data_IF_975025725424
#
_entry.id   IF_975025725424
#
_cell.length_a   1.000
_cell.length_b   1.000
_cell.length_c   1.000
_cell.angle_alpha   90.00
_cell.angle_beta   90.00
_cell.angle_gamma   90.00
#
_symmetry.space_group_name_H-M   'P 1'
#
loop_
_entity.id
_entity.type
_entity.pdbx_description
1 polymer ?
#
# COMPACT_ATOMS: atom_id res chain seq x y z
N UNK A 1 -21.19 7.07 -18.15
CA UNK A 1 -20.59 5.93 -18.88
C UNK A 1 -19.38 5.90 -18.52
N UNK A 2 -18.55 4.89 -17.78
CA UNK A 2 -17.27 4.73 -16.96
C UNK A 2 -16.58 4.12 -18.25
N UNK A 3 -15.65 4.85 -19.03
CA UNK A 3 -14.42 4.10 -19.60
C UNK A 3 -13.02 4.23 -19.07
N UNK A 4 -12.85 2.78 -18.89
CA UNK A 4 -11.61 3.04 -18.46
C UNK A 4 -10.62 2.25 -19.26
N UNK A 5 -9.69 3.28 -20.08
CA UNK A 5 -8.99 1.88 -20.69
C UNK A 5 -7.51 2.22 -20.34
N UNK A 6 -6.91 1.21 -19.94
CA UNK A 6 -5.40 1.22 -19.70
C UNK A 6 -4.76 0.20 -20.56
N UNK A 7 -4.09 0.65 -21.37
CA UNK A 7 -3.13 0.06 -21.98
C UNK A 7 -2.01 0.33 -22.20
N UNK A 8 -0.90 -0.31 -21.56
CA UNK A 8 0.75 0.00 -21.16
C UNK A 8 1.30 -1.18 -21.53
N UNK A 9 1.89 -1.40 -23.16
CA UNK A 9 2.86 -2.01 -23.56
C UNK A 9 3.90 -1.69 -23.69
N UNK A 10 5.18 -2.54 -22.58
CA UNK A 10 6.60 -2.38 -23.00
C UNK A 10 6.93 -3.89 -23.23
N UNK A 11 7.25 -3.68 -24.50
CA UNK A 11 8.10 -5.16 -25.25
C UNK A 11 9.21 -5.05 -25.17
N UNK A 12 10.27 -5.88 -24.38
CA UNK A 12 11.65 -6.18 -23.96
C UNK A 12 11.39 -7.20 -25.24
N UNK A 13 12.18 -7.43 -26.16
CA UNK A 13 12.25 -9.44 -26.55
C UNK A 13 12.49 -9.77 -25.62
N UNK A 14 11.33 -10.32 -25.71
CA UNK A 14 11.52 -11.99 -24.47
C UNK A 14 12.08 -12.57 -25.81
N UNK A 15 13.43 -13.43 -25.29
CA UNK A 15 13.97 -15.14 -25.89
C UNK A 15 12.63 -15.76 -25.13
N UNK A 16 12.07 -16.49 -25.59
CA UNK A 16 10.96 -17.49 -25.68
C UNK A 16 11.30 -18.18 -24.52
N UNK A 17 11.39 -17.43 -23.39
CA UNK A 17 11.03 -18.32 -21.97
C UNK A 17 9.39 -18.61 -21.68
N UNK A 18 8.69 -19.69 -21.99
CA UNK A 18 7.41 -19.82 -21.25
C UNK A 18 7.48 -19.01 -20.20
N UNK A 19 6.22 -18.32 -20.37
CA UNK A 19 6.32 -17.50 -19.00
C UNK A 19 5.16 -18.96 -18.03
N UNK A 20 5.86 -19.55 -16.79
CA UNK A 20 5.29 -20.51 -15.97
C UNK A 20 4.10 -19.39 -14.92
N UNK A 21 3.06 -20.00 -15.29
CA UNK A 21 1.94 -19.62 -14.60
C UNK A 21 1.98 -20.48 -13.17
N UNK A 22 2.59 -19.62 -12.29
CA UNK A 22 2.48 -20.61 -10.55
C UNK A 22 1.47 -20.38 -9.97
N UNK A 23 0.80 -21.20 -9.82
CA UNK A 23 -0.14 -21.50 -9.02
C UNK A 23 0.04 -22.05 -7.51
N UNK A 24 0.39 -21.13 -6.29
CA UNK A 24 -0.10 -21.97 -5.21
C UNK A 24 -1.27 -21.71 -4.33
N UNK A 25 -1.65 -22.41 -3.28
CA UNK A 25 -2.64 -22.47 -2.35
C UNK A 25 -2.08 -21.79 -1.05
N UNK A 26 -1.91 -21.24 -0.60
CA UNK A 26 -1.57 -20.78 1.10
C UNK A 26 -2.98 -21.07 2.20
N UNK A 27 -2.39 -22.33 2.42
CA UNK A 27 -3.62 -22.90 3.55
C UNK A 27 -3.64 -21.35 4.84
N UNK A 28 -4.42 -20.33 4.57
CA UNK A 28 -4.29 -19.46 5.73
C UNK A 28 -5.52 -20.30 6.91
N UNK A 29 -4.57 -20.75 7.90
CA UNK A 29 -5.05 -21.28 9.09
C UNK A 29 -6.39 -21.02 9.46
N UNK A 30 -7.29 -22.18 9.68
CA UNK A 30 -8.88 -22.35 10.10
C UNK A 30 -9.16 -21.13 11.25
N UNK A 31 -8.47 -20.45 11.84
CA UNK A 31 -8.71 -19.63 13.36
C UNK A 31 -8.20 -18.01 12.77
N UNK A 32 -7.88 -18.04 11.34
CA UNK A 32 -7.73 -16.94 10.30
C UNK A 32 -9.30 -16.63 9.31
N UNK A 33 -10.45 -16.42 10.00
CA UNK A 33 -10.99 -15.81 9.53
C UNK A 33 -10.62 -14.57 9.55
N UNK A 34 -11.28 -13.53 8.55
CA UNK A 34 -10.90 -12.01 8.35
C UNK A 34 -9.53 -11.65 7.55
N UNK A 35 -9.93 -10.65 6.57
CA UNK A 35 -9.34 -9.25 5.80
C UNK A 35 -8.58 -9.73 4.77
N UNK A 36 -8.92 -11.50 3.98
CA UNK A 36 -8.41 -11.69 2.39
C UNK A 36 -9.90 -10.64 1.93
N UNK A 37 -10.82 -10.27 2.56
CA UNK A 37 -12.41 -10.02 2.17
C UNK A 37 -13.79 -10.65 3.39
N UNK A 38 -13.60 -10.60 4.18
CA UNK A 38 -14.23 -11.11 5.68
C UNK A 38 -15.09 -10.28 5.50
N UNK A 39 -16.61 -10.39 6.56
CA UNK A 39 -17.65 -9.79 6.93
C UNK A 39 -18.08 -8.06 6.79
N UNK A 40 -16.48 -7.72 7.07
CA UNK A 40 -16.66 -6.17 7.30
C UNK A 40 -15.95 -5.45 5.74
N UNK A 41 -15.68 -6.37 5.16
CA UNK A 41 -14.98 -5.91 4.08
C UNK A 41 -16.47 -5.03 2.61
N UNK A 42 -16.16 -4.13 2.83
CA UNK A 42 -17.14 -2.90 1.74
C UNK A 42 -17.08 -3.74 0.92
N UNK A 43 -18.23 -4.11 0.19
CA UNK A 43 -18.41 -5.09 -1.37
C UNK A 43 -17.60 -6.33 -1.45
N UNK A 44 -17.40 -7.26 -0.43
CA UNK A 44 -16.23 -8.18 -0.04
C UNK A 44 -15.12 -8.52 -0.51
N UNK A 45 -13.97 -6.73 -0.96
CA UNK A 45 -13.29 -6.69 -0.57
C UNK A 45 -12.05 -5.76 0.17
N UNK A 46 -11.14 -6.45 0.52
CA UNK A 46 -10.25 -5.08 1.54
C UNK A 46 -10.04 -3.87 1.02
N UNK A 47 -10.87 -2.57 1.57
CA UNK A 47 -10.75 -1.67 0.82
C UNK A 47 -9.80 -0.75 0.98
N UNK A 48 -8.24 -1.44 1.52
CA UNK A 48 -7.23 -1.18 1.86
C UNK A 48 -6.17 -2.25 1.33
N UNK A 49 -4.75 -2.57 0.71
CA UNK A 49 -4.09 -3.45 0.60
C UNK A 49 -4.10 -4.27 1.64
N UNK A 50 -4.50 -5.66 1.66
CA UNK A 50 -4.20 -6.68 2.67
C UNK A 50 -3.12 -7.70 2.46
N UNK A 51 -2.10 -7.53 1.40
CA UNK A 51 -1.17 -8.46 1.17
C UNK A 51 -0.11 -7.75 0.59
N UNK A 52 1.32 -7.94 0.62
CA UNK A 52 2.50 -7.62 -0.42
C UNK A 52 3.21 -8.63 -0.45
N UNK A 53 3.90 -8.68 -1.39
CA UNK A 53 5.25 -9.98 -1.52
C UNK A 53 6.67 -9.12 -1.52
N UNK A 54 7.70 -9.61 -1.02
CA UNK A 54 8.93 -9.13 -1.26
C UNK A 54 9.19 -8.94 -2.92
N UNK A 55 10.18 -8.34 -2.78
CA UNK A 55 10.60 -7.91 -4.28
C UNK A 55 11.49 -9.31 -4.73
N UNK A 56 11.63 -10.05 -4.20
CA UNK A 56 12.60 -11.68 -4.35
C UNK A 56 11.19 -12.43 -4.53
N UNK A 57 9.79 -12.04 -4.10
CA UNK A 57 8.76 -13.30 -4.26
C UNK A 57 9.40 -14.41 -2.93
N UNK A 58 10.13 -14.57 -2.31
CA UNK A 58 10.56 -15.27 -1.15
C UNK A 58 9.46 -14.98 0.09
N UNK A 59 9.00 -13.74 0.70
CA UNK A 59 7.89 -13.86 1.48
C UNK A 59 6.69 -12.67 0.97
N UNK A 60 5.94 -13.27 1.96
CA UNK A 60 4.62 -12.58 1.58
C UNK A 60 3.94 -11.80 3.39
N UNK A 61 3.58 -10.53 3.01
CA UNK A 61 2.95 -9.74 4.54
C UNK A 61 1.48 -9.95 4.06
N UNK A 62 0.71 -10.30 4.92
CA UNK A 62 -0.86 -10.36 4.85
C UNK A 62 -1.64 -9.86 6.19
N UNK A 63 -2.68 -9.21 6.02
CA UNK A 63 -3.74 -8.93 7.42
C UNK A 63 -4.02 -10.28 7.47
N UNK A 64 -4.57 -10.65 9.11
CA UNK A 64 -5.37 -11.84 9.60
C UNK A 64 -6.23 -11.19 10.99
N UNK A 65 -7.24 -11.31 11.30
CA UNK A 65 -7.59 -11.29 12.32
C UNK A 65 -7.31 -12.13 13.51
N UNK A 66 -6.66 -12.31 14.32
CA UNK A 66 -6.94 -13.00 15.71
C UNK A 66 -8.15 -12.37 16.99
N UNK A 67 -7.68 -12.11 17.68
CA UNK A 67 -8.23 -10.94 19.13
C UNK A 67 -8.15 -9.41 18.54
N UNK A 68 -6.64 -9.65 17.42
CA UNK A 68 -6.84 -8.43 17.51
C UNK A 68 -6.00 -8.63 16.01
N UNK A 69 -6.37 -7.28 15.37
CA UNK A 69 -5.94 -7.49 13.56
C UNK A 69 -4.90 -6.95 13.46
N UNK A 70 -3.98 -7.89 13.40
CA UNK A 70 -1.84 -7.96 13.15
C UNK A 70 -1.70 -8.17 11.41
N UNK A 71 -0.34 -8.00 11.62
CA UNK A 71 0.25 -8.42 10.12
C UNK A 71 1.10 -9.59 10.26
N UNK A 72 0.81 -10.99 9.33
CA UNK A 72 1.74 -12.09 9.67
C UNK A 72 2.69 -11.91 8.42
N UNK A 73 3.78 -12.78 8.49
CA UNK A 73 5.04 -12.34 7.77
C UNK A 73 5.01 -14.35 7.53
N UNK A 74 5.00 -14.50 6.19
CA UNK A 74 5.22 -15.81 5.68
C UNK A 74 6.47 -15.81 4.15
N UNK A 75 6.91 -16.89 5.51
CA UNK A 75 8.52 -17.50 4.36
C UNK A 75 7.53 -18.50 3.22
N UNK A 76 7.48 -18.36 2.46
CA UNK A 76 7.16 -19.20 1.09
C UNK A 76 7.41 -20.53 0.84
N UNK A 77 8.70 -20.57 1.79
CA UNK A 77 9.28 -21.84 1.97
C UNK A 77 9.05 -22.80 3.13
N UNK A 78 8.38 -21.68 4.00
CA UNK A 78 7.92 -22.34 5.24
C UNK A 78 6.27 -22.74 5.40
N UNK A 79 6.00 -24.02 6.08
CA UNK A 79 4.62 -23.86 6.23
C UNK A 79 3.82 -23.22 7.18
N UNK A 80 4.40 -22.32 7.99
CA UNK A 80 3.39 -21.68 9.25
C UNK A 80 4.12 -19.85 8.80
N UNK A 81 2.51 -19.28 9.16
CA UNK A 81 3.22 -17.71 9.12
C UNK A 81 3.47 -17.21 10.63
N UNK A 82 4.11 -16.44 10.81
CA UNK A 82 4.44 -15.74 11.67
C UNK A 82 3.90 -14.53 12.37
N UNK A 83 3.44 -14.13 13.13
CA UNK A 83 2.87 -12.85 13.67
C UNK A 83 3.31 -11.92 13.88
N UNK A 84 3.84 -10.45 13.03
CA UNK A 84 4.54 -9.88 13.32
C UNK A 84 4.08 -8.59 14.53
N UNK A 85 4.85 -8.94 15.74
CA UNK A 85 4.28 -8.24 16.78
C UNK A 85 4.84 -6.68 16.78
N UNK A 86 3.86 -6.14 17.30
CA UNK A 86 3.65 -4.58 17.06
C UNK A 86 3.11 -3.72 15.96
N UNK A 87 2.41 -4.74 15.00
CA UNK A 87 1.67 -4.60 13.70
C UNK A 87 0.02 -4.23 14.23
N UNK A 88 -0.37 -4.23 15.33
CA UNK A 88 -1.97 -4.31 16.40
C UNK A 88 -2.31 -3.12 15.18
N UNK A 89 -3.25 -3.41 14.69
CA UNK A 89 -4.10 -1.93 13.98
C UNK A 89 -3.33 -1.49 12.41
N UNK A 90 -2.31 -1.92 12.58
CA UNK A 90 -1.91 -1.53 11.28
C UNK A 90 -2.64 -1.89 10.07
N UNK A 91 -2.13 -0.86 8.77
CA UNK A 91 -2.70 -1.07 8.00
C UNK A 91 -2.14 -0.70 6.43
N UNK A 92 -2.32 -1.34 5.10
CA UNK A 92 -1.76 -0.90 3.96
C UNK A 92 -0.16 -1.45 3.94
N UNK A 93 0.22 -2.75 4.32
CA UNK A 93 1.60 -3.06 4.14
C UNK A 93 2.17 -3.27 2.93
N UNK A 94 3.64 -2.73 3.04
CA UNK A 94 4.54 -2.39 1.73
C UNK A 94 6.53 -2.79 1.69
N UNK A 95 6.79 -3.51 0.86
CA UNK A 95 7.71 -3.61 1.13
C UNK A 95 9.14 -2.68 0.45
N UNK A 96 10.08 -2.23 0.94
CA UNK A 96 11.20 -1.57 0.74
C UNK A 96 11.59 -2.91 -1.06
N UNK A 97 12.60 -1.71 -1.74
CA UNK A 97 12.57 -2.11 -2.72
C UNK A 97 13.75 -3.13 -2.66
N UNK A 98 15.03 -2.98 -2.00
CA UNK A 98 16.04 -3.73 -1.42
C UNK A 98 15.23 -5.03 -1.19
N UNK A 99 13.90 -5.05 -0.10
CA UNK A 99 13.37 -6.25 0.37
C UNK A 99 14.40 -6.40 2.13
N UNK A 100 14.33 -5.30 2.09
CA UNK A 100 15.09 -5.12 4.21
C UNK A 100 14.06 -4.74 4.86
N UNK A 101 13.09 -3.93 4.30
CA UNK A 101 12.13 -3.60 4.81
C UNK A 101 10.43 -4.05 4.80
N UNK A 102 9.80 -3.59 6.43
CA UNK A 102 8.33 -3.27 5.48
C UNK A 102 7.83 -2.28 5.96
N UNK A 103 7.12 -1.65 5.16
CA UNK A 103 6.35 -0.37 5.99
C UNK A 103 5.27 -0.89 6.08
N UNK A 104 4.43 0.13 6.73
CA UNK A 104 3.09 -0.11 7.25
C UNK A 104 2.71 1.21 7.87
N UNK A 105 1.17 1.16 7.64
CA UNK A 105 0.07 2.54 8.33
C UNK A 105 0.04 2.30 9.60
N UNK A 106 0.40 3.63 11.05
CA UNK A 106 -0.27 2.86 12.10
C UNK A 106 -1.55 4.25 12.45
N UNK A 107 -2.29 3.78 12.66
CA UNK A 107 -3.19 5.48 12.41
C UNK A 107 -2.72 6.47 11.00
N UNK A 108 -2.39 7.97 11.56
CA UNK A 108 -1.71 9.02 11.02
C UNK A 108 -0.32 8.34 10.63
N UNK A 109 0.33 7.96 11.48
CA UNK A 109 1.84 7.67 11.06
C UNK A 109 2.34 6.49 10.10
N UNK A 110 3.59 6.30 9.56
CA UNK A 110 4.10 5.49 8.91
C UNK A 110 5.34 5.09 9.27
N UNK A 111 5.38 3.88 9.78
CA UNK A 111 6.15 2.93 10.12
C UNK A 111 6.77 1.89 9.54
N UNK A 112 7.78 1.42 9.76
CA UNK A 112 8.64 0.38 9.38
C UNK A 112 9.28 -0.77 10.24
N UNK A 113 9.36 -2.08 9.25
CA UNK A 113 10.02 -2.66 10.20
C UNK A 113 11.08 -3.83 9.89
N UNK A 114 12.10 -3.55 10.01
CA UNK A 114 13.78 -4.68 9.33
C UNK A 114 12.55 -6.07 9.56
N UNK A 115 12.78 -6.54 8.18
CA UNK A 115 12.59 -8.08 7.79
C UNK A 115 13.94 -8.79 8.21
N UNK A 116 15.22 -8.31 8.95
CA UNK A 116 16.29 -9.10 9.22
C UNK A 116 16.25 -9.38 11.12
N UNK A 117 15.66 -8.40 11.84
CA UNK A 117 15.65 -8.64 12.94
C UNK A 117 14.27 -7.86 13.99
N UNK A 118 13.29 -7.96 13.18
CA UNK A 118 12.08 -6.94 13.64
C UNK A 118 12.19 -5.96 14.37
N UNK A 119 13.29 -4.73 14.31
CA UNK A 119 13.60 -3.75 15.02
C UNK A 119 12.44 -2.75 14.14
N UNK A 120 11.74 -1.87 14.85
CA UNK A 120 10.73 -0.91 14.55
C UNK A 120 11.48 0.19 14.28
N UNK A 121 10.73 1.10 13.51
CA UNK A 121 11.43 2.90 12.95
C UNK A 121 10.28 3.40 12.87
N UNK A 122 9.91 4.79 13.24
CA UNK A 122 9.05 5.96 12.70
C UNK A 122 9.49 6.59 11.12
N UNK A 123 9.10 6.66 10.22
CA UNK A 123 9.49 7.18 9.10
C UNK A 123 8.21 8.50 9.15
N UNK A 124 7.20 8.72 9.52
CA UNK A 124 5.98 9.52 9.84
C UNK A 124 5.62 9.56 10.88
N UNK A 125 5.62 10.49 12.23
CA UNK A 125 5.03 11.01 13.13
C UNK A 125 3.86 11.50 13.13
N UNK A 126 2.53 11.35 13.72
CA UNK A 126 1.01 12.08 13.69
C UNK A 126 1.99 13.68 13.77
N UNK A 127 2.39 14.03 14.54
CA UNK A 127 2.73 15.46 14.62
C UNK A 127 3.35 15.96 13.66
N UNK A 128 3.87 15.05 12.39
CA UNK A 128 4.65 15.87 11.44
C UNK A 128 3.48 15.73 10.27
N UNK A 129 2.79 15.07 10.63
CA UNK A 129 1.02 15.25 9.08
C UNK A 129 0.47 16.45 9.41
N UNK A 130 0.19 17.23 8.36
CA UNK A 130 -0.66 18.59 8.38
C UNK A 130 -2.38 17.94 8.75
N UNK A 131 -2.73 18.33 10.09
CA UNK A 131 -3.92 17.68 10.12
C UNK A 131 -3.88 16.46 11.08
N UNK A 132 -5.31 15.78 10.17
CA UNK A 132 -5.71 14.38 11.14
C UNK A 132 -5.70 13.57 9.48
N UNK A 133 -4.52 12.36 9.04
CA UNK A 133 -4.84 12.23 7.87
C UNK A 133 -5.61 10.80 8.52
N UNK A 134 -7.16 10.37 8.19
CA UNK A 134 -7.98 9.84 8.40
C UNK A 134 -7.95 8.28 7.14
N UNK A 135 -7.77 8.53 5.93
CA UNK A 135 -7.74 7.46 5.22
C UNK A 135 -6.36 7.41 4.09
N UNK A 136 -6.38 6.20 4.11
CA UNK A 136 -4.94 5.96 3.00
C UNK A 136 -5.11 5.23 1.87
N UNK A 137 -5.17 5.61 0.69
CA UNK A 137 -5.60 4.96 -0.59
C UNK A 137 -4.88 4.40 -1.43
N UNK A 138 -3.84 3.36 -0.29
CA UNK A 138 -2.70 3.06 -1.25
C UNK A 138 -1.06 3.90 -1.17
N UNK A 139 0.00 3.18 -1.66
CA UNK A 139 1.52 3.48 -0.90
C UNK A 139 2.48 2.55 -2.06
N UNK A 140 3.87 3.41 -2.13
CA UNK A 140 4.55 2.41 -2.94
C UNK A 140 5.80 3.19 -3.12
N UNK A 141 7.26 2.21 -2.48
CA UNK A 141 8.13 2.99 -2.42
C UNK A 141 9.40 2.75 -3.46
N UNK A 142 9.71 3.80 -3.62
CA UNK A 142 10.73 3.98 -5.35
C UNK A 142 12.05 3.40 -4.58
N UNK A 143 12.90 3.54 -5.78
CA UNK A 143 14.79 3.17 -5.81
C UNK A 143 15.40 3.89 -5.29
N UNK A 144 14.98 5.05 -5.56
CA UNK A 144 15.69 6.20 -4.40
C UNK A 144 15.67 6.64 -3.21
N UNK A 145 14.65 5.61 -2.70
CA UNK A 145 13.94 5.93 -0.86
C UNK A 145 12.98 6.77 -0.77
N UNK A 146 12.85 7.55 -1.95
CA UNK A 146 10.86 8.15 -1.93
C UNK A 146 9.70 6.78 -1.36
N UNK A 147 8.96 7.66 -0.54
CA UNK A 147 7.61 6.67 0.14
C UNK A 147 6.96 7.61 -0.89
N UNK A 148 5.47 6.92 -1.67
CA UNK A 148 4.71 7.94 -2.19
C UNK A 148 3.25 7.28 -1.65
N UNK A 149 2.81 7.96 -1.15
CA UNK A 149 1.32 7.91 -0.64
C UNK A 149 0.09 8.36 -0.61
N UNK A 150 -1.25 7.83 -1.12
CA UNK A 150 -2.53 8.51 -1.56
C UNK A 150 -2.92 8.99 -0.05
N UNK A 151 -3.17 9.62 0.66
CA UNK A 151 -3.98 10.42 1.95
C UNK A 151 -4.93 11.36 1.53
N UNK A 152 -6.34 11.18 2.31
CA UNK A 152 -6.84 12.65 2.65
C UNK A 152 -6.77 13.38 3.97
N UNK A 153 -6.46 14.70 3.55
CA UNK A 153 -6.39 15.67 4.73
C UNK A 153 -7.77 15.87 5.50
N UNK A 154 -7.77 16.04 6.77
CA UNK A 154 -8.74 16.54 7.59
C UNK A 154 -9.55 17.14 6.70
N UNK A 155 -11.03 17.16 7.36
CA UNK A 155 -12.08 18.36 6.66
C UNK A 155 -11.23 19.63 7.16
N UNK A 156 -11.75 20.64 6.45
CA UNK A 156 -13.21 20.57 5.25
C UNK A 156 -12.52 19.93 3.90
N UNK A 157 -11.38 19.91 3.46
CA UNK A 157 -10.54 19.22 2.14
C UNK A 157 -11.29 18.24 1.79
N UNK A 158 -11.45 17.02 2.61
CA UNK A 158 -11.66 15.87 2.54
C UNK A 158 -10.94 14.74 0.90
N UNK A 159 -9.96 16.14 0.17
CA UNK A 159 -9.42 15.14 -0.77
C UNK A 159 -8.66 14.80 -0.95
N UNK A 160 -8.55 13.22 -1.65
CA UNK A 160 -7.41 12.55 -1.65
C UNK A 160 -5.65 12.90 -2.25
N UNK A 161 -5.22 13.53 -1.99
CA UNK A 161 -3.92 14.18 -2.29
C UNK A 161 -2.60 12.86 -2.43
N UNK A 162 -1.56 13.17 -3.27
CA UNK A 162 -0.65 12.38 -3.00
C UNK A 162 0.60 13.51 -2.52
N UNK A 163 1.26 12.67 -1.42
CA UNK A 163 2.30 13.02 -0.52
C UNK A 163 3.55 12.25 -0.79
N UNK A 164 4.89 12.56 -0.27
CA UNK A 164 5.97 11.98 -0.87
C UNK A 164 6.99 11.89 0.43
N UNK A 165 7.34 11.05 0.96
CA UNK A 165 8.50 11.44 1.88
C UNK A 165 9.51 10.54 1.88
N UNK A 166 10.52 11.31 2.59
CA UNK A 166 12.48 9.72 2.15
C UNK A 166 12.27 8.71 3.08
N UNK A 167 12.50 7.92 3.09
CA UNK A 167 12.07 6.43 4.16
C UNK A 167 12.87 6.52 5.56
N UNK A 168 13.91 7.43 5.36
CA UNK A 168 14.38 7.88 6.43
C UNK A 168 13.53 8.87 7.97
N UNK A 169 13.14 8.90 7.50
CA UNK A 169 11.42 10.28 7.83
C UNK A 169 11.93 11.48 7.41
N UNK A 170 10.30 11.89 8.18
CA UNK A 170 10.32 13.28 7.85
C UNK A 170 9.43 14.21 8.01
N UNK A 171 9.14 15.45 7.50
CA UNK A 171 7.40 15.93 6.84
C UNK A 171 7.25 15.47 5.89
N UNK A 172 5.77 14.72 5.77
CA UNK A 172 5.38 14.90 4.35
C UNK A 172 5.43 15.32 3.79
N UNK A 173 5.57 15.79 2.31
CA UNK A 173 5.50 17.13 1.46
C UNK A 173 4.66 16.61 0.26
N UNK A 174 3.48 17.47 -0.17
CA UNK A 174 2.61 17.36 -1.15
C UNK A 174 3.13 16.97 -2.21
N UNK A 175 3.24 16.64 -2.93
CA UNK A 175 3.16 16.01 -4.00
C UNK A 175 2.82 16.14 -5.27
N UNK A 176 1.20 16.11 -5.21
CA UNK A 176 -0.10 16.61 -6.33
C UNK A 176 -1.49 16.43 -5.60
N UNK A 177 -2.15 17.46 -6.11
CA UNK A 177 -3.41 17.31 -5.51
C UNK A 177 -4.39 17.96 -6.77
N UNK A 178 -5.60 17.48 -6.60
CA UNK A 178 -6.85 17.18 -7.94
C UNK A 178 -7.28 18.92 -7.96
N UNK A 179 -7.50 19.00 -8.97
CA UNK A 179 -7.78 20.59 -9.31
C UNK A 179 -9.18 20.77 -8.80
N UNK A 180 -9.61 22.09 -8.38
CA UNK A 180 -11.28 22.12 -7.86
C UNK A 180 -12.31 22.41 -8.72
N UNK A 181 -12.17 22.27 -10.13
CA UNK A 181 -13.12 22.57 -10.92
C UNK A 181 -13.92 21.73 -11.52
N UNK A 182 -15.40 21.82 -11.62
CA UNK A 182 -16.36 20.78 -12.13
C UNK A 182 -16.00 20.29 -13.03
N UNK A 183 -16.05 18.94 -13.01
CA UNK A 183 -15.31 17.74 -13.49
C UNK A 183 -14.12 17.58 -13.84
N UNK A 184 -13.27 18.34 -13.18
CA UNK A 184 -11.76 17.66 -12.66
C UNK A 184 -12.05 16.13 -12.05
N UNK A 185 -10.77 15.93 -11.81
CA UNK A 185 -10.17 14.94 -10.89
C UNK A 185 -10.56 15.41 -9.78
N UNK A 186 -10.97 14.53 -8.88
CA UNK A 186 -11.33 14.50 -7.13
C UNK A 186 -10.68 14.09 -6.56
N UNK A 187 -9.84 13.05 -6.78
CA UNK A 187 -8.87 12.24 -5.51
C UNK A 187 -8.24 11.37 -6.69
N UNK A 188 -6.78 11.50 -6.14
CA UNK A 188 -5.83 10.44 -6.19
C UNK A 188 -5.28 9.34 -5.91
N UNK A 189 -5.66 7.94 -6.21
CA UNK A 189 -5.33 7.02 -5.13
C UNK A 189 -4.37 6.11 -5.74
N UNK A 190 -3.75 4.76 -5.23
CA UNK A 190 -3.14 3.44 -5.85
C UNK A 190 -1.79 4.11 -6.63
N UNK A 191 -0.95 5.00 -5.97
CA UNK A 191 0.14 5.34 -6.25
C UNK A 191 1.31 4.02 -6.72
N UNK A 192 1.97 3.93 -7.79
CA UNK A 192 2.69 2.90 -8.68
C UNK A 192 3.76 3.21 -8.88
N UNK A 193 5.07 3.33 -8.43
CA UNK A 193 5.93 3.66 -8.79
C UNK A 193 6.84 3.22 -9.74
N UNK A 194 7.52 3.53 -11.18
CA UNK A 194 7.86 2.72 -12.24
C UNK A 194 9.24 2.59 -11.44
N UNK A 195 10.41 1.51 -12.03
CA UNK A 195 11.24 0.87 -11.36
C UNK A 195 12.40 2.51 -11.99
N UNK A 196 13.60 2.56 -11.39
CA UNK A 196 14.03 4.02 -11.52
C UNK A 196 13.74 5.30 -11.09
N UNK A 197 12.68 5.12 -10.26
CA UNK A 197 11.69 6.34 -9.77
C UNK A 197 11.52 7.80 -10.73
N UNK A 198 11.31 7.22 -11.47
CA UNK A 198 11.36 8.75 -12.32
C UNK A 198 10.20 9.00 -12.37
N UNK A 199 8.95 7.98 -12.73
CA UNK A 199 8.06 7.90 -13.52
C UNK A 199 6.61 7.33 -12.80
N UNK A 200 5.56 8.20 -12.08
CA UNK A 200 4.45 7.81 -10.82
C UNK A 200 3.37 7.38 -11.73
N UNK A 201 3.04 6.38 -11.93
CA UNK A 201 1.39 5.67 -12.23
C UNK A 201 0.20 6.22 -10.89
N UNK A 202 -1.00 6.45 -11.08
CA UNK A 202 -1.80 6.83 -10.26
C UNK A 202 -2.79 6.81 -10.75
N UNK A 203 -4.66 6.11 -9.65
CA UNK A 203 -5.50 6.33 -10.50
C UNK A 203 -6.34 7.88 -9.84
N UNK A 204 -7.45 7.96 -10.71
CA UNK A 204 -7.57 9.50 -10.61
C UNK A 204 -8.96 9.35 -10.68
N UNK A 205 -9.68 9.21 -9.83
CA UNK A 205 -11.48 9.68 -10.03
C UNK A 205 -11.88 10.91 -10.38
N UNK A 206 -12.78 11.39 -11.38
CA UNK A 206 -13.42 12.82 -11.30
C UNK A 206 -14.34 13.03 -10.45
N UNK A 207 -14.71 14.10 -10.02
CA UNK A 207 -16.02 14.23 -9.34
C UNK A 207 -17.32 14.05 -9.72
N UNK A 208 -18.09 13.34 -9.38
CA UNK A 208 -19.22 13.47 -9.93
C UNK A 208 -20.15 14.75 -10.98
N UNK A 209 -20.49 14.68 -11.70
CA UNK A 209 -21.19 15.94 -12.05
C UNK A 209 -22.11 15.90 -11.15
N UNK A 210 -22.74 17.43 -10.48
CA UNK A 210 -23.57 17.46 -9.50
C UNK A 210 -24.69 17.30 -10.33
N UNK A 211 -25.37 16.01 -10.92
CA UNK A 211 -27.11 16.35 -11.70
C UNK A 211 -27.94 17.68 -11.32
#
# INVERSE_FOLDING_TARGET
>A
MLAVTLVVVTSRPRDQATSSIVRFSLPIGQDADVYLGGPDAVWGRPGITSLTFSPDGNLLVYSARGEDSRRYLQRLDQERAEPLAGTEGASSPFFSPDGAWIGFFDGPSLKRVSVADGEFEAIVLNSQVPGTFSTFSGVTWADDRTIVYAAAAAFPSQRVALYQVEASGGEPELLAEADSLPGALASYAQPHILPGSETLLFHARRSGDPG
#
